data_IF_020232914423
#
_entry.id   IF_020232914423
#
_cell.length_a   1.000
_cell.length_b   1.000
_cell.length_c   1.000
_cell.angle_alpha   90.00
_cell.angle_beta   90.00
_cell.angle_gamma   90.00
#
_symmetry.space_group_name_H-M   'P 1'
#
loop_
_entity.id
_entity.type
_entity.pdbx_description
1 polymer ?
#
# COMPACT_ATOMS: atom_id res chain seq x y z
N UNK A 1 -10.27 -4.91 8.25
CA UNK A 1 -11.10 -4.00 7.67
C UNK A 1 -11.70 -3.22 8.96
N UNK A 2 -12.06 -2.39 8.74
CA UNK A 2 -13.59 -1.52 9.22
C UNK A 2 -14.75 -2.30 9.06
N UNK A 3 -16.10 -1.34 9.57
CA UNK A 3 -17.54 -1.83 9.39
C UNK A 3 -17.60 -1.77 7.46
N UNK A 4 -18.52 -2.67 7.05
CA UNK A 4 -19.11 -2.17 5.55
C UNK A 4 -19.65 -1.60 5.83
N UNK A 5 -19.39 -0.66 4.52
CA UNK A 5 -20.75 0.57 4.54
C UNK A 5 -21.40 0.26 3.21
N UNK A 6 -21.49 -0.58 2.91
CA UNK A 6 -22.42 -0.79 1.29
C UNK A 6 -23.24 -1.46 2.00
N UNK A 7 -25.12 -1.39 2.05
CA UNK A 7 -25.81 -1.61 2.24
C UNK A 7 -26.80 -2.56 1.26
N UNK A 8 -26.30 -2.94 0.21
CA UNK A 8 -26.91 -3.96 -0.80
C UNK A 8 -26.10 -5.44 -0.69
N UNK A 9 -26.74 -6.10 -0.92
CA UNK A 9 -26.06 -7.57 -1.07
C UNK A 9 -25.19 -7.39 -2.62
N UNK A 10 -25.67 -6.65 -3.46
CA UNK A 10 -24.43 -6.75 -4.81
C UNK A 10 -23.24 -5.90 -4.36
N UNK A 11 -23.78 -4.71 -3.52
CA UNK A 11 -22.34 -3.76 -3.54
C UNK A 11 -21.25 -4.21 -2.61
N UNK A 12 -21.68 -5.04 -1.48
CA UNK A 12 -21.15 -5.84 -0.52
C UNK A 12 -20.16 -6.68 -1.03
N UNK A 13 -20.70 -7.33 -1.66
CA UNK A 13 -19.64 -8.30 -2.44
C UNK A 13 -18.53 -7.61 -3.19
N UNK A 14 -18.94 -6.84 -3.77
CA UNK A 14 -17.61 -5.70 -4.93
C UNK A 14 -16.96 -4.84 -3.76
N UNK A 15 -17.31 -4.45 -2.82
CA UNK A 15 -16.74 -3.76 -1.17
C UNK A 15 -15.36 -4.91 -0.88
N UNK A 16 -16.12 -5.85 -0.68
CA UNK A 16 -15.22 -7.37 -0.09
C UNK A 16 -13.95 -7.70 -1.01
N UNK A 17 -14.36 -7.71 -2.39
CA UNK A 17 -13.78 -8.14 -3.34
C UNK A 17 -12.46 -6.82 -3.56
N UNK A 18 -12.88 -5.43 -3.54
CA UNK A 18 -11.76 -4.24 -3.33
C UNK A 18 -10.76 -4.37 -2.34
N UNK A 19 -11.53 -4.81 -0.83
CA UNK A 19 -10.52 -4.54 0.21
C UNK A 19 -9.38 -6.15 0.05
N UNK A 20 -9.80 -7.32 -0.78
CA UNK A 20 -9.03 -8.73 -1.48
C UNK A 20 -7.99 -7.68 -1.90
N UNK A 21 -8.68 -6.72 -3.51
CA UNK A 21 -7.76 -6.29 -4.35
C UNK A 21 -6.61 -5.55 -3.30
N UNK A 22 -6.81 -4.50 -2.75
CA UNK A 22 -6.41 -3.82 -1.89
C UNK A 22 -5.43 -4.76 -0.95
N UNK A 23 -5.41 -5.67 -0.35
CA UNK A 23 -4.73 -6.05 0.53
C UNK A 23 -3.42 -7.13 -0.13
N UNK A 24 -3.91 -7.52 -1.83
CA UNK A 24 -2.89 -8.11 -2.58
C UNK A 24 -1.91 -7.11 -3.17
N UNK A 25 -2.62 -6.06 -3.34
CA UNK A 25 -1.22 -4.88 -3.92
C UNK A 25 -0.62 -4.71 -2.90
N UNK A 26 -0.82 -4.13 -1.41
CA UNK A 26 -0.04 -4.00 -0.25
C UNK A 26 0.88 -5.03 -0.02
N UNK A 27 0.35 -6.55 -0.62
CA UNK A 27 1.28 -7.58 -0.13
C UNK A 27 2.36 -7.43 -0.79
N UNK A 28 2.22 -7.17 -2.60
CA UNK A 28 2.93 -7.08 -3.81
C UNK A 28 3.75 -5.52 -3.36
N UNK A 29 3.40 -4.76 -3.20
CA UNK A 29 4.69 -3.79 -2.56
C UNK A 29 5.16 -3.98 -1.79
N UNK A 30 4.86 -4.79 -0.09
CA UNK A 30 5.87 -4.97 0.56
C UNK A 30 6.79 -5.97 0.15
N UNK A 31 6.56 -7.31 -0.68
CA UNK A 31 7.48 -8.04 -1.28
C UNK A 31 8.40 -7.06 -2.51
N UNK A 32 8.34 -6.15 -3.30
CA UNK A 32 9.55 -5.41 -4.24
C UNK A 32 9.94 -4.74 -2.80
N UNK A 33 9.48 -3.76 -1.80
CA UNK A 33 10.04 -3.34 -1.44
C UNK A 33 11.26 -4.11 -0.16
N UNK A 34 10.24 -5.15 0.45
CA UNK A 34 11.77 -6.01 1.09
C UNK A 34 12.81 -6.93 -0.21
N UNK A 35 12.81 -6.94 -1.23
CA UNK A 35 13.59 -7.60 -1.94
C UNK A 35 14.23 -6.61 -2.39
N UNK A 36 13.87 -5.31 -2.01
CA UNK A 36 14.83 -4.20 -2.76
C UNK A 36 15.68 -3.95 -1.76
N UNK A 37 15.47 -3.93 -0.19
CA UNK A 37 16.37 -3.24 1.13
C UNK A 37 16.79 -4.75 1.71
N UNK A 38 16.48 -5.92 0.60
CA UNK A 38 17.31 -6.99 1.42
C UNK A 38 16.54 -7.60 3.12
N UNK A 39 15.26 -7.11 3.14
CA UNK A 39 14.01 -7.12 4.34
C UNK A 39 13.47 -8.35 4.29
N UNK A 40 13.05 -9.26 5.14
CA UNK A 40 12.36 -10.06 4.60
C UNK A 40 10.86 -9.87 4.29
N UNK A 41 10.11 -9.98 3.48
CA UNK A 41 8.82 -8.97 3.49
C UNK A 41 7.64 -9.32 4.20
N UNK A 42 7.72 -10.78 4.87
CA UNK A 42 7.07 -11.50 6.59
C UNK A 42 7.34 -10.49 7.56
N UNK A 43 8.13 -9.42 7.38
CA UNK A 43 8.49 -9.12 8.41
C UNK A 43 8.19 -7.05 8.91
N UNK A 44 7.29 -7.15 7.45
CA UNK A 44 6.87 -5.86 7.39
C UNK A 44 5.19 -5.87 7.96
N UNK A 45 5.07 -5.30 8.76
CA UNK A 45 3.41 -4.42 9.05
C UNK A 45 2.72 -3.98 7.71
N UNK A 46 2.14 -5.10 7.69
CA UNK A 46 1.10 -4.74 6.76
C UNK A 46 0.32 -3.18 7.53
N UNK A 47 -0.15 -2.75 8.32
CA UNK A 47 -0.55 -1.89 8.64
C UNK A 47 -0.09 -0.56 8.39
N UNK A 48 1.85 -0.82 9.27
CA UNK A 48 2.92 0.44 8.57
C UNK A 48 2.77 1.02 7.29
N UNK A 49 2.75 -0.25 6.48
CA UNK A 49 2.57 0.12 5.24
C UNK A 49 1.60 0.84 4.03
N UNK A 50 0.34 -0.10 4.74
CA UNK A 50 -0.66 1.55 4.63
C UNK A 50 -0.81 2.23 4.80
N UNK A 51 -0.56 3.18 6.55
CA UNK A 51 -0.01 4.48 7.19
C UNK A 51 0.33 4.74 6.13
N UNK A 52 1.76 4.18 5.63
CA UNK A 52 2.49 5.13 5.13
C UNK A 52 1.87 5.30 3.27
N UNK A 53 1.86 4.27 2.77
CA UNK A 53 1.17 4.60 1.74
C UNK A 53 0.15 5.83 1.66
N UNK A 54 -1.08 5.94 2.55
CA UNK A 54 -1.95 7.00 2.50
C UNK A 54 -1.50 8.32 2.61
N UNK A 55 -0.26 8.54 3.66
CA UNK A 55 0.67 9.76 3.86
C UNK A 55 1.33 9.93 2.41
N UNK A 56 1.65 9.11 1.70
CA UNK A 56 2.72 9.40 0.60
C UNK A 56 1.54 9.59 -0.73
N UNK A 57 0.42 9.06 -0.60
CA UNK A 57 -0.44 9.43 -1.48
C UNK A 57 -0.84 10.88 -2.03
N UNK A 58 -0.60 11.88 -1.44
CA UNK A 58 -1.13 13.24 -1.60
C UNK A 58 0.23 13.81 -2.65
N UNK A 59 1.48 13.21 -2.09
CA UNK A 59 2.97 13.98 -2.98
C UNK A 59 2.80 12.82 -4.41
N UNK A 60 2.25 11.88 -4.45
CA UNK A 60 2.15 10.97 -5.66
C UNK A 60 1.19 11.60 -6.74
N UNK A 61 0.54 11.76 -5.80
CA UNK A 61 -1.04 13.09 -6.63
C UNK A 61 -0.35 14.00 -7.65
N UNK A 62 0.45 14.55 -6.56
CA UNK A 62 1.10 16.01 -7.56
C UNK A 62 1.94 15.75 -8.13
N UNK A 63 2.97 14.69 -7.68
CA UNK A 63 4.20 14.17 -8.96
C UNK A 63 3.45 13.23 -9.99
N UNK A 64 2.24 12.78 -10.54
CA UNK A 64 1.86 11.82 -11.81
C UNK A 64 1.84 12.71 -13.03
N UNK A 65 1.92 14.13 -12.96
CA UNK A 65 2.77 14.65 -14.25
C UNK A 65 4.30 14.32 -14.73
N UNK A 66 4.94 13.73 -13.87
CA UNK A 66 6.36 13.19 -14.48
C UNK A 66 6.71 11.87 -13.48
N UNK A 67 6.34 10.80 -13.73
CA UNK A 67 6.80 10.12 -12.05
C UNK A 67 8.60 9.85 -12.33
N UNK A 68 9.07 10.25 -11.49
CA UNK A 68 10.68 10.25 -10.82
C UNK A 68 10.66 9.38 -9.73
N UNK A 69 10.92 8.35 -10.36
CA UNK A 69 11.53 7.00 -9.79
C UNK A 69 12.14 7.18 -8.63
N UNK A 70 12.93 7.85 -8.12
CA UNK A 70 13.56 8.30 -7.15
C UNK A 70 13.21 8.68 -6.13
N UNK A 71 11.55 9.29 -5.98
CA UNK A 71 10.91 9.52 -4.66
C UNK A 71 10.39 7.96 -3.93
N UNK A 72 9.82 7.13 -4.70
CA UNK A 72 9.29 5.80 -4.46
C UNK A 72 11.00 5.27 -3.46
N UNK A 73 11.65 5.46 -4.05
CA UNK A 73 13.13 5.22 -3.29
C UNK A 73 13.49 5.66 -1.85
N UNK A 74 13.42 6.65 -1.98
CA UNK A 74 13.52 7.50 -0.96
C UNK A 74 12.24 7.08 0.30
N UNK A 75 10.88 7.07 0.10
CA UNK A 75 10.26 6.93 0.89
C UNK A 75 10.01 5.18 1.28
N UNK A 76 10.60 4.56 0.55
CA UNK A 76 10.99 2.87 0.79
C UNK A 76 11.77 2.77 1.71
N UNK A 77 12.98 3.60 2.15
CA UNK A 77 14.34 3.64 3.04
C UNK A 77 13.30 3.72 3.97
N UNK A 78 12.42 4.88 4.39
CA UNK A 78 12.15 4.89 5.63
C UNK A 78 11.05 3.72 5.83
N UNK A 79 10.72 2.96 5.22
CA UNK A 79 9.19 2.19 5.11
C UNK A 79 9.92 0.80 5.97
N UNK A 80 11.49 0.63 6.44
CA UNK A 80 11.92 -0.11 6.73
C UNK A 80 12.86 -0.39 7.68
N UNK A 81 13.24 1.00 8.06
CA UNK A 81 14.23 0.91 9.29
C UNK A 81 13.58 1.32 10.89
N UNK A 82 12.75 0.94 11.21
CA UNK A 82 12.22 0.67 12.53
C UNK A 82 12.06 -0.26 12.91
#
# INVERSE_FOLDING_TARGET
MDVLRCKTPSMIRKEIYVYLLAYNLLRGLMWSAGTTYATPPLRLSLQGTRHHLNNFIPELCLTSNRLNLNFCREGLKRLFIK
#
